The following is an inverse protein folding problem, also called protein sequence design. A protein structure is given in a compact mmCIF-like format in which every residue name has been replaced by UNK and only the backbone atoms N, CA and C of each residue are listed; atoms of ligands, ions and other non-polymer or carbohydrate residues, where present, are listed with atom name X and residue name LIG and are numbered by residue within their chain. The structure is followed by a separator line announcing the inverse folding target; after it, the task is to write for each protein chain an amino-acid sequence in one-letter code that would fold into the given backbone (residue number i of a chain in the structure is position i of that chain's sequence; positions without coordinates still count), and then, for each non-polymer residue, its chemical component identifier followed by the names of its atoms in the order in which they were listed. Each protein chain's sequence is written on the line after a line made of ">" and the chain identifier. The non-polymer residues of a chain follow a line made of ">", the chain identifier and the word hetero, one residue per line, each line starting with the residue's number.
data_IF_139828946995
#
_entry.id   IF_139828946995
#
_cell.length_a   1.000
_cell.length_b   1.000
_cell.length_c   1.000
_cell.angle_alpha   90.00
_cell.angle_beta   90.00
_cell.angle_gamma   90.00
#
_symmetry.space_group_name_H-M   'P 1'
#
loop_
_entity.id
_entity.type
_entity.pdbx_description
1 polymer ?
#
# COMPACT_ATOMS: atom_id res chain seq x y z
N UNK A 1 -1.67 -8.37 6.34
CA UNK A 1 -0.13 -7.43 5.78
C UNK A 1 1.27 -7.92 6.32
N UNK A 2 1.41 -7.85 7.76
CA UNK A 2 3.22 -8.25 7.82
C UNK A 2 3.52 -9.87 7.42
N UNK A 3 2.31 -11.03 6.98
CA UNK A 3 2.89 -12.02 6.24
C UNK A 3 3.53 -11.65 4.62
N UNK A 4 3.12 -10.84 4.25
CA UNK A 4 3.35 -10.55 2.81
C UNK A 4 5.14 -9.80 3.20
N UNK A 5 5.48 -9.02 4.24
CA UNK A 5 6.36 -9.03 4.23
C UNK A 5 7.38 -9.96 4.23
N UNK A 6 7.28 -11.24 4.98
CA UNK A 6 8.51 -12.58 4.87
C UNK A 6 7.71 -12.58 3.62
N UNK A 7 7.16 -13.06 2.67
CA UNK A 7 7.35 -13.42 1.49
C UNK A 7 7.76 -12.84 0.64
N UNK A 8 7.69 -11.34 0.64
CA UNK A 8 8.80 -10.61 -0.47
C UNK A 8 10.23 -10.60 0.21
N UNK A 9 10.54 -11.09 1.40
CA UNK A 9 11.55 -10.37 1.89
C UNK A 9 12.21 -11.72 1.54
N UNK A 10 11.89 -12.82 1.53
CA UNK A 10 12.57 -14.18 0.85
C UNK A 10 12.57 -14.50 -0.37
N UNK A 11 12.55 -13.29 -1.49
CA UNK A 11 12.57 -13.07 -2.74
C UNK A 11 13.99 -12.06 -2.72
N UNK A 12 14.72 -12.15 -1.77
CA UNK A 12 16.16 -11.26 -1.75
C UNK A 12 15.69 -9.81 -2.16
N UNK A 13 14.65 -8.98 -1.95
CA UNK A 13 14.39 -7.92 -1.93
C UNK A 13 14.35 -7.21 -0.73
N UNK A 14 14.70 -6.16 -0.20
CA UNK A 14 14.66 -5.26 1.06
C UNK A 14 12.88 -4.65 1.14
N UNK A 15 12.49 -5.67 2.14
CA UNK A 15 10.98 -5.26 2.02
C UNK A 15 10.67 -4.92 3.54
N UNK A 16 10.06 -3.43 3.83
CA UNK A 16 9.61 -3.08 5.35
C UNK A 16 8.19 -2.59 5.36
N UNK A 17 7.84 -2.78 6.42
CA UNK A 17 6.52 -2.26 6.77
C UNK A 17 6.18 -1.15 7.86
N UNK A 18 5.27 -0.32 7.87
CA UNK A 18 4.98 0.36 8.88
C UNK A 18 3.85 0.59 9.11
N UNK A 19 3.88 -0.03 10.62
CA UNK A 19 2.33 0.44 11.41
C UNK A 19 2.01 1.60 12.26
N UNK A 20 3.61 2.04 12.64
CA UNK A 20 3.90 3.74 13.72
C UNK A 20 4.02 4.64 11.90
N UNK A 21 3.23 5.66 12.47
CA UNK A 21 3.20 6.72 11.18
C UNK A 21 4.07 7.67 11.45
N UNK A 22 4.97 8.03 12.84
CA UNK A 22 6.31 8.44 13.27
C UNK A 22 7.21 8.06 12.36
N UNK A 23 7.74 6.53 12.26
CA UNK A 23 8.58 5.76 11.44
C UNK A 23 8.47 5.89 9.89
N UNK A 24 7.17 5.91 9.81
CA UNK A 24 6.50 5.79 8.28
C UNK A 24 6.61 7.07 7.91
N UNK A 25 6.86 8.16 8.22
CA UNK A 25 6.91 9.55 7.58
C UNK A 25 8.70 9.63 7.51
N UNK A 26 9.76 9.31 8.62
CA UNK A 26 10.76 9.36 9.24
C UNK A 26 11.59 8.92 7.95
N UNK A 27 10.90 7.34 7.61
CA UNK A 27 11.40 6.40 6.58
C UNK A 27 11.37 7.05 5.31
N UNK A 28 9.90 7.80 5.04
CA UNK A 28 9.28 8.27 3.88
C UNK A 28 10.75 9.09 2.96
N UNK A 29 10.95 10.15 4.02
CA UNK A 29 11.87 11.48 4.21
C UNK A 29 12.80 10.58 3.91
N UNK A 30 13.75 9.36 4.08
CA UNK A 30 15.38 9.08 3.52
C UNK A 30 15.21 8.22 2.53
N UNK A 31 13.89 8.22 1.79
CA UNK A 31 13.96 7.23 0.44
C UNK A 31 14.87 7.77 -0.58
N UNK A 32 14.55 7.05 -1.68
CA UNK A 32 15.42 7.66 -3.30
C UNK A 32 14.05 7.00 -4.29
N UNK A 33 14.30 7.53 -5.09
CA UNK A 33 14.00 6.78 -6.24
C UNK A 33 13.98 5.80 -7.36
N UNK A 34 15.41 4.82 -6.45
CA UNK A 34 15.54 3.33 -6.35
C UNK A 34 14.45 2.67 -5.65
N UNK A 35 13.33 3.08 -4.97
CA UNK A 35 12.65 2.64 -4.24
C UNK A 35 11.22 2.61 -4.20
N UNK A 36 10.40 1.22 -4.28
CA UNK A 36 8.61 1.16 -5.10
C UNK A 36 7.98 1.29 -3.59
N UNK A 37 6.98 1.73 -3.45
CA UNK A 37 6.25 2.12 -2.24
C UNK A 37 4.96 1.52 -2.55
N UNK A 38 4.63 0.53 -1.94
CA UNK A 38 3.09 -0.31 -2.08
C UNK A 38 2.24 0.34 -0.34
N UNK A 39 1.66 1.51 -1.02
CA UNK A 39 0.51 2.14 -0.26
C UNK A 39 -0.77 1.50 0.17
N UNK A 40 -1.34 1.43 0.89
CA UNK A 40 -2.67 0.45 0.71
C UNK A 40 -3.15 0.91 1.50
N UNK A 41 -4.66 1.40 1.33
CA UNK A 41 -5.97 2.17 2.15
C UNK A 41 -7.29 2.07 1.35
N UNK A 42 -7.91 1.09 2.03
CA UNK A 42 -9.38 1.17 1.76
C UNK A 42 -10.06 1.99 1.19
N UNK A 43 -10.12 3.23 2.19
CA UNK A 43 -10.88 4.29 1.46
C UNK A 43 -10.12 5.50 0.28
N UNK A 44 -8.83 4.69 0.78
CA UNK A 44 -8.03 5.95 0.05
C UNK A 44 -7.65 7.34 0.59
N UNK A 45 -8.35 7.54 1.53
CA UNK A 45 -8.28 8.80 2.54
C UNK A 45 -7.97 8.88 3.26
N UNK A 46 -7.18 7.74 3.87
CA UNK A 46 -6.49 7.50 4.99
C UNK A 46 -5.19 8.82 4.94
N UNK A 47 -5.44 9.87 6.19
CA UNK A 47 -4.15 10.59 5.90
C UNK A 47 -3.00 10.45 6.04
N UNK A 48 -2.67 9.69 7.13
CA UNK A 48 -1.04 8.75 7.48
C UNK A 48 -0.51 8.32 6.21
N UNK A 49 -1.68 7.86 5.49
CA UNK A 49 -0.78 7.16 3.84
C UNK A 49 -0.70 8.28 3.07
N UNK A 50 -1.90 8.86 2.92
CA UNK A 50 -1.61 10.53 1.80
C UNK A 50 -0.53 11.27 2.90
N UNK A 51 -0.21 11.76 3.48
CA UNK A 51 0.93 12.12 3.98
C UNK A 51 2.29 11.25 3.56
N UNK A 52 2.52 10.12 4.07
CA UNK A 52 4.02 8.95 3.78
C UNK A 52 4.02 9.30 2.46
N UNK A 53 2.92 9.34 1.40
CA UNK A 53 3.29 9.22 0.16
C UNK A 53 3.64 10.57 -0.39
N UNK A 54 2.87 11.52 0.00
CA UNK A 54 3.72 12.91 -0.57
C UNK A 54 4.99 13.32 -0.42
N UNK A 55 5.27 12.46 0.60
CA UNK A 55 6.51 12.50 1.50
C UNK A 55 7.36 12.12 0.71
N UNK A 56 7.04 10.41 -0.01
CA UNK A 56 7.78 9.89 -1.03
C UNK A 56 8.53 10.34 -1.99
N UNK A 57 6.81 10.94 -2.61
CA UNK A 57 6.76 11.34 -4.00
C UNK A 57 7.86 12.51 -4.06
N UNK A 58 7.41 13.41 -3.33
CA UNK A 58 8.77 14.09 -3.74
C UNK A 58 10.27 14.23 -3.52
N UNK A 59 10.51 12.84 -3.13
CA UNK A 59 11.69 11.79 -2.94
C UNK A 59 11.97 11.22 -4.23
N UNK A 60 10.91 11.13 -5.30
CA UNK A 60 10.93 10.82 -6.60
C UNK A 60 10.69 8.79 -6.59
N UNK A 61 10.03 8.54 -4.91
CA UNK A 61 10.04 7.05 -5.50
C UNK A 61 8.40 6.69 -6.61
N UNK A 62 8.63 5.66 -7.02
CA UNK A 62 7.83 5.04 -7.10
C UNK A 62 6.74 4.14 -6.75
N UNK A 63 5.57 4.94 -6.62
CA UNK A 63 3.94 4.59 -5.88
C UNK A 63 3.05 3.77 -6.69
N UNK A 64 2.57 2.68 -6.10
CA UNK A 64 1.41 1.38 -6.67
C UNK A 64 0.38 1.51 -5.01
N UNK A 65 -0.68 1.77 -5.49
CA UNK A 65 -1.64 2.10 -4.37
C UNK A 65 -2.06 0.91 -4.22
N UNK A 66 -3.06 0.00 -3.42
CA UNK A 66 -3.93 -0.48 -3.06
C UNK A 66 -5.34 0.11 -1.95
N UNK A 67 -6.42 0.32 -3.26
CA UNK A 67 -7.32 1.14 -2.19
C UNK A 67 -9.04 0.65 -3.84
N UNK A 68 -9.41 1.23 -2.85
CA UNK A 68 -11.31 1.37 -3.17
C UNK A 68 -11.24 1.51 -4.61
N UNK A 69 -12.61 1.17 -5.53
CA UNK A 69 -12.36 1.37 -6.68
C UNK A 69 -13.60 3.01 -6.31
N UNK A 70 -12.58 3.83 -7.51
CA UNK A 70 -13.18 5.11 -7.16
C UNK A 70 -12.32 6.21 -7.65
N UNK A 71 -12.89 7.55 -7.35
CA UNK A 71 -12.25 8.67 -6.85
C UNK A 71 -11.83 8.65 -5.53
N UNK A 72 -10.13 8.99 -5.52
CA UNK A 72 -9.73 9.12 -4.30
C UNK A 72 -8.46 9.76 -4.39
N UNK A 73 -7.66 10.17 -3.14
CA UNK A 73 -6.97 10.75 -2.95
C UNK A 73 -5.33 10.68 -3.45
N UNK A 74 -5.24 9.34 -2.75
CA UNK A 74 -4.25 7.80 -2.81
C UNK A 74 -4.21 7.91 -4.15
N UNK A 75 -5.44 7.60 -4.78
CA UNK A 75 -5.18 7.02 -6.14
C UNK A 75 -4.64 8.07 -7.16
N UNK A 76 -5.10 9.37 -6.79
CA UNK A 76 -4.55 10.57 -7.73
C UNK A 76 -2.83 10.93 -7.72
N UNK A 77 -2.79 10.28 -6.48
CA UNK A 77 -1.24 10.58 -5.80
C UNK A 77 -0.04 9.15 -6.49
N UNK A 78 -0.56 7.90 -6.98
CA UNK A 78 0.11 6.79 -7.00
C UNK A 78 0.41 7.10 -8.39
N UNK A 79 1.32 6.08 -9.04
CA UNK A 79 1.53 5.89 -10.63
C UNK A 79 0.62 4.85 -11.17
N UNK A 80 0.43 3.90 -10.12
CA UNK A 80 -0.37 2.45 -10.57
C UNK A 80 -1.32 2.75 -9.53
N UNK A 81 -2.66 2.28 -9.94
CA UNK A 81 -3.89 1.81 -8.42
C UNK A 81 -3.96 0.80 -9.10
N UNK A 82 -4.02 -0.30 -8.02
CA UNK A 82 -4.39 -1.82 -7.83
C UNK A 82 -5.86 -1.62 -7.25
N UNK A 83 -6.98 -1.14 -7.92
CA UNK A 83 -8.20 -1.34 -7.57
C UNK A 83 -8.45 -2.74 -6.48
N UNK A 84 -9.50 -2.10 -5.77
CA UNK A 84 -10.01 -3.37 -4.79
C UNK A 84 -11.66 -3.11 -5.05
N UNK A 85 -12.51 -3.84 -4.14
CA UNK A 85 -13.58 -4.10 -3.73
C UNK A 85 -14.13 -4.60 -2.30
N UNK A 86 -13.60 -3.30 -1.46
CA UNK A 86 -13.56 -3.05 0.17
C UNK A 86 -15.54 -3.15 0.63
N UNK A 87 -15.77 -4.16 0.57
CA UNK A 87 -17.59 -3.50 1.43
C UNK A 87 -17.10 -3.01 2.85
N UNK A 88 -17.90 -1.95 2.73
CA UNK A 88 -17.98 -0.98 4.25
C UNK A 88 -19.50 -1.51 4.65
N UNK A 89 -19.38 -1.60 6.00
CA UNK A 89 -20.20 -1.63 7.23
C UNK A 89 -20.42 -1.05 8.14
N UNK A 90 -21.68 -0.29 8.42
CA UNK A 90 -21.86 0.67 10.20
C UNK A 90 -23.01 0.02 10.78
N UNK A 91 -22.60 -0.21 11.93
CA UNK A 91 -23.33 -0.56 12.90
C UNK A 91 -22.70 0.66 14.31
N UNK A 92 -24.16 1.28 14.88
CA UNK A 92 -23.76 2.08 15.97
C UNK A 92 -22.60 2.73 15.91
N UNK A 93 -22.43 3.62 14.50
CA UNK A 93 -21.40 4.94 14.19
C UNK A 93 -19.92 4.00 13.80
N UNK A 94 -20.20 2.41 14.09
CA UNK A 94 -18.87 1.81 13.91
C UNK A 94 -18.70 1.57 12.51
N UNK A 95 -17.33 1.87 11.64
CA UNK A 95 -17.24 1.18 10.82
C UNK A 95 -16.30 0.07 10.40
N UNK A 96 -17.25 -0.79 9.65
CA UNK A 96 -16.27 -2.43 9.30
C UNK A 96 -15.70 -1.99 7.88
N UNK A 97 -14.93 -2.20 7.34
CA UNK A 97 -14.01 -2.19 6.14
C UNK A 97 -13.28 -3.85 5.67
N UNK A 98 -14.12 -4.48 4.84
CA UNK A 98 -13.41 -5.91 4.42
C UNK A 98 -11.92 -5.66 4.13
N UNK A 99 -10.99 -6.38 4.61
CA UNK A 99 -9.63 -6.24 3.85
C UNK A 99 -9.54 -7.55 3.11
N UNK A 100 -10.23 -8.20 2.87
CA UNK A 100 -9.96 -9.47 2.11
C UNK A 100 -9.58 -9.69 0.78
N UNK A 101 -10.14 -8.51 -0.45
CA UNK A 101 -9.72 -8.39 -1.60
C UNK A 101 -8.45 -7.84 -1.86
N UNK A 102 -8.07 -6.88 -0.39
CA UNK A 102 -6.71 -6.44 -0.23
C UNK A 102 -5.51 -7.20 -0.22
N UNK A 103 -5.90 -8.26 0.35
CA UNK A 103 -4.94 -9.61 1.11
C UNK A 103 -4.92 -10.27 -0.48
N UNK A 104 -6.17 -10.85 -1.23
CA UNK A 104 -6.23 -11.55 -2.61
C UNK A 104 -5.32 -11.15 -3.33
N UNK A 105 -5.59 -9.57 -3.81
CA UNK A 105 -4.79 -8.95 -4.91
C UNK A 105 -3.43 -8.76 -4.09
N UNK A 106 -2.63 -8.42 -3.06
CA UNK A 106 -1.45 -8.70 -3.01
C UNK A 106 -0.63 -10.28 -2.81
N UNK A 107 -1.71 -11.54 -2.39
CA UNK A 107 -0.92 -12.43 -2.74
C UNK A 107 -0.75 -12.49 -4.25
N UNK A 108 -1.79 -12.44 -4.86
CA UNK A 108 -1.95 -12.77 -6.48
C UNK A 108 -0.52 -11.79 -6.72
N UNK A 109 -0.38 -10.51 -6.97
CA UNK A 109 1.21 -9.68 -7.26
C UNK A 109 2.12 -10.45 -6.75
N UNK A 110 1.98 -11.12 -5.50
CA UNK A 110 3.38 -12.14 -5.06
C UNK A 110 3.74 -13.31 -6.12
N UNK A 111 2.50 -14.24 -6.03
CA UNK A 111 2.19 -15.10 -7.41
C UNK A 111 2.97 -14.98 -8.51
N UNK A 112 2.36 -13.42 -9.27
CA UNK A 112 3.14 -13.52 -10.34
C UNK A 112 4.26 -12.59 -10.22
N UNK A 113 4.61 -12.08 -9.68
CA UNK A 113 5.85 -12.24 -9.59
C UNK A 113 7.06 -13.14 -9.18
N UNK A 114 6.80 -14.11 -8.39
CA UNK A 114 7.55 -15.37 -8.11
C UNK A 114 7.31 -16.10 -10.08
N UNK A 115 6.37 -16.07 -10.78
CA UNK A 115 6.35 -16.73 -11.99
C UNK A 115 6.93 -16.17 -12.90
N UNK A 116 7.46 -14.87 -12.72
CA UNK A 116 8.38 -13.94 -13.80
C UNK A 116 9.76 -14.25 -13.71
N UNK A 117 9.81 -14.16 -11.96
CA UNK A 117 11.58 -14.11 -11.80
C UNK A 117 12.02 -15.20 -10.75
N UNK A 118 11.18 -16.63 -10.89
CA UNK A 118 12.08 -17.70 -10.80
C UNK A 118 12.92 -18.37 -11.85
#
# INVERSE_FOLDING_TARGET
>A
MHRYLKKISSCRKNCRYFNDTSIMYSTASDLDNKTLIIAISMSGETPQVIKAVNIAKTRGCKIICVTNVGYNTLANLSDKCLFIFSSEYEINNIKFRSRVTANAIMEYVFFRYLDKYK
#
